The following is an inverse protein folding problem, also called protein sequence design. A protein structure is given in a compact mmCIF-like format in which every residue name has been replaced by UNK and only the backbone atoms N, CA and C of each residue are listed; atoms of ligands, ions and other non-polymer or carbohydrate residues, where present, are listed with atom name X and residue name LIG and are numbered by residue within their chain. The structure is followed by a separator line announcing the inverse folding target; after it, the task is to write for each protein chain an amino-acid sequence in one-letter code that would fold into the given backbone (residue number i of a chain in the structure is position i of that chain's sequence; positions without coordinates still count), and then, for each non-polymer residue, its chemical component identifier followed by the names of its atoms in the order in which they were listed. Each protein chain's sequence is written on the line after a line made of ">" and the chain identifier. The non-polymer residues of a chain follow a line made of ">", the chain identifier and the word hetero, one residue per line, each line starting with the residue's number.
data_IF_600826743611
#
_entry.id   IF_600826743611
#
_cell.length_a   1.000
_cell.length_b   1.000
_cell.length_c   1.000
_cell.angle_alpha   90.00
_cell.angle_beta   90.00
_cell.angle_gamma   90.00
#
_symmetry.space_group_name_H-M   'P 1'
#
loop_
_entity.id
_entity.type
_entity.pdbx_description
1 polymer ?
#
# COMPACT_ATOMS: atom_id res chain seq x y z
N UNK A 1 14.14 -17.91 -10.32
CA UNK A 1 13.98 -16.60 -10.24
C UNK A 1 13.92 -16.15 -8.67
N UNK A 2 15.06 -14.93 -8.40
CA UNK A 2 14.96 -14.92 -6.97
C UNK A 2 13.45 -13.94 -6.93
N UNK A 3 12.80 -13.96 -5.23
CA UNK A 3 12.21 -13.35 -4.50
C UNK A 3 12.52 -12.40 -4.49
N UNK A 4 11.64 -11.18 -4.90
CA UNK A 4 12.28 -9.82 -4.70
C UNK A 4 11.78 -9.20 -2.92
N UNK A 5 12.66 -9.21 -2.66
CA UNK A 5 12.51 -8.73 -1.26
C UNK A 5 11.88 -7.76 -0.96
N UNK A 6 11.49 -7.00 -1.80
CA UNK A 6 10.23 -5.90 -1.97
C UNK A 6 8.74 -6.32 -1.96
N UNK A 7 8.83 -7.51 -2.07
CA UNK A 7 7.63 -7.77 -2.58
C UNK A 7 7.12 -8.49 -1.33
N UNK A 8 8.52 -9.20 -0.61
CA UNK A 8 7.85 -9.89 0.89
C UNK A 8 7.74 -9.02 1.72
N UNK A 9 8.58 -7.86 2.03
CA UNK A 9 8.46 -6.82 2.87
C UNK A 9 7.12 -5.92 2.42
N UNK A 10 7.22 -5.62 1.66
CA UNK A 10 5.76 -5.28 1.59
C UNK A 10 4.24 -6.08 1.69
N UNK A 11 4.44 -7.46 1.46
CA UNK A 11 3.42 -8.05 2.07
C UNK A 11 3.23 -8.50 3.55
N UNK A 12 4.29 -8.19 3.93
CA UNK A 12 4.74 -8.64 5.48
C UNK A 12 4.22 -6.85 6.00
N UNK A 13 4.93 -6.11 6.00
CA UNK A 13 3.58 -5.04 5.99
C UNK A 13 2.80 -4.50 5.93
N UNK A 14 1.34 -4.97 4.61
CA UNK A 14 0.63 -4.76 4.55
C UNK A 14 -0.51 -5.93 5.38
N UNK A 15 0.07 -7.03 6.43
CA UNK A 15 -0.62 -7.89 7.10
C UNK A 15 -0.17 -6.97 8.72
N UNK A 16 0.81 -6.09 8.64
CA UNK A 16 0.65 -5.91 9.99
C UNK A 16 0.38 -4.94 9.92
N UNK A 17 -0.37 -3.73 9.10
CA UNK A 17 -0.60 -2.76 8.74
C UNK A 17 -2.52 -3.19 9.72
N UNK A 18 -3.03 -4.41 8.74
CA UNK A 18 -4.05 -5.13 9.26
C UNK A 18 -4.76 -5.31 10.83
N UNK A 19 -3.50 -5.97 10.89
CA UNK A 19 -3.51 -6.45 12.29
C UNK A 19 -3.41 -5.19 13.46
N UNK A 20 -2.49 -3.74 13.36
CA UNK A 20 -2.37 -2.62 13.80
C UNK A 20 -3.90 -1.71 13.86
N UNK A 21 -4.45 -2.11 12.69
CA UNK A 21 -5.78 -1.15 12.29
C UNK A 21 -6.73 -1.79 13.38
N UNK A 22 -6.70 -3.23 13.37
CA UNK A 22 -7.73 -4.07 13.91
C UNK A 22 -7.65 -3.80 15.54
N UNK A 23 -6.36 -3.68 16.33
CA UNK A 23 -5.87 -3.46 17.86
C UNK A 23 -5.95 -1.77 17.84
N UNK A 24 -5.92 -1.09 17.22
CA UNK A 24 -6.33 0.28 17.42
C UNK A 24 -8.02 0.49 17.40
N UNK A 25 -8.94 -0.18 16.51
CA UNK A 25 -10.08 -0.15 16.45
C UNK A 25 -10.91 -0.84 17.76
N UNK A 26 -10.10 -1.85 18.03
CA UNK A 26 -10.83 -3.07 19.39
C UNK A 26 -10.51 -2.12 20.65
N UNK A 27 -9.11 -1.75 20.61
CA UNK A 27 -8.78 -1.10 22.48
C UNK A 27 -8.54 0.18 22.48
N UNK A 28 -8.42 1.21 21.44
CA UNK A 28 -8.34 2.27 21.39
C UNK A 28 -9.19 3.31 20.79
N UNK A 29 -10.22 2.76 20.10
CA UNK A 29 -11.73 2.95 19.35
C UNK A 29 -10.98 4.11 18.39
N UNK A 30 -9.69 4.07 17.78
CA UNK A 30 -8.86 5.10 17.29
C UNK A 30 -9.42 4.58 15.40
N UNK A 31 -10.69 5.34 14.74
CA UNK A 31 -11.46 4.84 13.66
C UNK A 31 -10.43 5.41 12.30
N UNK A 32 -9.90 6.79 12.42
CA UNK A 32 -10.11 7.63 11.24
C UNK A 32 -8.44 7.70 11.03
N UNK A 33 -7.15 8.04 11.99
CA UNK A 33 -5.78 7.67 11.47
C UNK A 33 -5.71 6.34 11.36
N UNK A 34 -6.19 5.49 12.12
CA UNK A 34 -6.22 3.88 11.89
C UNK A 34 -6.26 3.60 10.46
N UNK A 35 -7.63 4.12 9.67
CA UNK A 35 -7.86 4.02 8.41
C UNK A 35 -7.70 3.81 7.58
N UNK A 36 -6.58 5.58 7.95
CA UNK A 36 -5.41 6.03 6.80
C UNK A 36 -4.62 5.09 6.57
N UNK A 37 -3.80 5.17 7.88
CA UNK A 37 -2.66 4.23 7.82
C UNK A 37 -2.56 2.71 7.40
N UNK A 38 -4.03 2.00 7.30
CA UNK A 38 -4.32 0.96 6.87
C UNK A 38 -3.95 0.83 5.20
N UNK A 39 -4.92 2.05 4.37
CA UNK A 39 -4.77 2.59 3.03
C UNK A 39 -3.64 2.48 2.47
N UNK A 40 -2.43 3.39 3.47
CA UNK A 40 -1.31 3.17 2.99
C UNK A 40 -0.32 2.29 3.14
N UNK A 41 -0.17 1.57 4.19
CA UNK A 41 0.34 0.41 4.37
C UNK A 41 0.16 -0.88 3.03
N UNK A 42 -1.06 -0.90 3.07
CA UNK A 42 -2.02 -1.57 1.78
C UNK A 42 -1.50 -1.53 0.45
N UNK A 43 -1.57 -0.13 0.34
CA UNK A 43 -0.70 0.66 -1.42
C UNK A 43 0.23 0.27 -1.66
N UNK A 44 0.93 0.21 -0.32
CA UNK A 44 2.67 -0.26 -0.63
C UNK A 44 2.59 -1.44 -1.40
N UNK A 45 2.09 -2.45 -0.89
CA UNK A 45 1.97 -3.91 -1.37
C UNK A 45 0.94 -4.11 -2.77
N UNK A 46 0.18 -2.78 -3.18
CA UNK A 46 -0.51 -2.59 -4.63
C UNK A 46 0.16 -2.38 -5.54
N UNK A 47 1.39 -0.95 -5.00
CA UNK A 47 2.14 -0.20 -6.08
C UNK A 47 3.28 -1.70 -6.68
N UNK A 48 3.17 -2.09 -5.37
CA UNK A 48 5.09 -3.38 -5.80
C UNK A 48 4.46 -4.21 -6.53
N UNK A 49 3.08 -4.52 -6.65
CA UNK A 49 2.30 -5.81 -7.39
C UNK A 49 1.95 -4.65 -8.76
N UNK A 50 1.73 -4.02 -8.76
CA UNK A 50 1.34 -3.26 -10.51
C UNK A 50 3.02 -3.17 -10.90
N UNK A 51 3.95 -2.79 -10.04
CA UNK A 51 5.18 -2.59 -10.62
C UNK A 51 5.94 -3.88 -11.56
N UNK A 52 5.93 -4.74 -10.61
CA UNK A 52 6.17 -6.19 -11.48
C UNK A 52 5.43 -6.90 -12.63
N UNK A 53 4.03 -6.30 -12.42
CA UNK A 53 3.17 -6.47 -13.61
C UNK A 53 3.20 -5.27 -15.00
N UNK A 54 3.73 -4.43 -14.83
CA UNK A 54 4.28 -3.55 -15.69
C UNK A 54 5.13 -3.90 -16.93
N UNK A 55 4.58 -3.86 -17.97
CA UNK A 55 4.82 -4.63 -19.54
C UNK A 55 6.05 -3.39 -20.07
N UNK A 56 6.20 -2.24 -19.32
CA UNK A 56 7.06 -1.22 -19.36
C UNK A 56 7.74 -0.05 -18.61
N UNK A 57 8.84 0.18 -18.77
CA UNK A 57 9.22 1.47 -18.38
C UNK A 57 7.78 2.66 -17.73
N UNK A 58 7.43 2.80 -19.43
CA UNK A 58 6.61 4.20 -19.54
C UNK A 58 5.24 3.70 -18.70
N UNK A 59 4.94 2.88 -18.73
CA UNK A 59 3.21 2.31 -18.09
C UNK A 59 3.74 2.26 -16.77
N UNK A 60 4.45 2.00 -15.86
CA UNK A 60 4.78 2.00 -14.48
C UNK A 60 4.93 3.63 -14.13
N UNK A 61 5.29 4.45 -15.04
CA UNK A 61 6.03 6.07 -14.81
C UNK A 61 4.50 6.44 -14.78
N UNK A 62 3.63 6.12 -16.19
CA UNK A 62 2.33 6.72 -15.96
C UNK A 62 1.37 6.11 -14.90
N UNK A 63 0.97 4.85 -14.48
CA UNK A 63 0.65 4.49 -13.42
C UNK A 63 0.77 5.05 -11.83
N UNK A 64 1.73 5.59 -11.85
CA UNK A 64 2.55 6.37 -10.72
C UNK A 64 2.04 7.83 -10.97
N UNK A 65 2.05 8.50 -11.60
CA UNK A 65 1.64 10.07 -11.75
C UNK A 65 0.33 10.16 -11.85
N UNK A 66 -0.54 8.64 -11.76
CA UNK A 66 -1.98 8.43 -12.05
C UNK A 66 -2.11 8.72 -10.21
N UNK A 67 -1.48 7.31 -9.88
CA UNK A 67 -1.61 7.42 -8.13
C UNK A 67 -1.39 8.40 -7.79
N UNK A 68 -0.65 9.33 -8.03
CA UNK A 68 -0.40 10.61 -7.14
C UNK A 68 -1.33 11.25 -7.41
N UNK A 69 -1.95 11.82 -8.90
CA UNK A 69 -2.77 12.68 -8.76
C UNK A 69 -4.34 12.21 -8.18
N UNK A 70 -4.56 10.76 -7.85
CA UNK A 70 -5.76 10.24 -7.38
C UNK A 70 -5.61 10.39 -5.85
N UNK A 71 -4.65 10.46 -4.97
CA UNK A 71 -4.01 10.33 -3.77
C UNK A 71 -4.27 11.86 -3.01
N UNK A 72 -4.04 12.71 -4.03
CA UNK A 72 -4.03 14.25 -3.72
C UNK A 72 -6.05 14.81 -3.52
N UNK A 73 -6.41 14.21 -4.24
CA UNK A 73 -7.61 14.58 -4.48
C UNK A 73 -8.72 13.79 -3.40
N UNK A 74 -8.14 13.06 -2.67
CA UNK A 74 -8.82 12.47 -1.53
C UNK A 74 -8.14 13.00 0.04
N UNK A 75 -7.72 13.91 0.16
CA UNK A 75 -7.30 14.27 1.70
C UNK A 75 -8.07 15.52 2.03
#
# INVERSE_FOLDING_TARGET
>A
MSESIIKTKSFELAIRGVNFHKYLVAEKKEFVPSKQFLRSATSVRANAREAINAQSRLILFINYQFLKRNMMVRT
#
